data_IF_256077388474
#
_entry.id   IF_256077388474
#
_cell.length_a   1.000
_cell.length_b   1.000
_cell.length_c   1.000
_cell.angle_alpha   90.00
_cell.angle_beta   90.00
_cell.angle_gamma   90.00
#
_symmetry.space_group_name_H-M   'P 1'
#
loop_
_entity.id
_entity.type
_entity.pdbx_description
1 polymer ?
#
# COMPACT_ATOMS: atom_id res chain seq x y z
N UNK A 1 50.55 -26.08 -4.11
CA UNK A 1 49.15 -26.13 -3.38
C UNK A 1 49.00 -24.65 -3.04
N UNK A 2 48.82 -23.52 -3.27
CA UNK A 2 47.69 -22.96 -4.16
C UNK A 2 47.67 -21.65 -4.49
N UNK A 3 48.77 -21.04 -5.77
CA UNK A 3 48.82 -20.37 -6.56
C UNK A 3 47.93 -20.46 -7.33
N UNK A 4 47.21 -21.18 -7.88
CA UNK A 4 46.07 -21.39 -8.83
C UNK A 4 44.87 -20.49 -7.96
N UNK A 5 44.82 -20.70 -6.68
CA UNK A 5 43.15 -20.78 -5.88
C UNK A 5 43.71 -19.47 -5.29
N UNK A 6 44.70 -18.67 -5.01
CA UNK A 6 44.81 -17.27 -4.89
C UNK A 6 44.86 -16.26 -5.89
N UNK A 7 44.76 -16.57 -7.34
CA UNK A 7 45.03 -16.20 -8.45
C UNK A 7 43.40 -16.22 -8.83
N UNK A 8 42.98 -17.29 -8.71
CA UNK A 8 41.14 -17.46 -8.79
C UNK A 8 40.33 -15.92 -7.77
N UNK A 9 40.69 -16.27 -6.66
CA UNK A 9 40.00 -15.45 -5.36
C UNK A 9 40.80 -14.01 -5.60
N UNK A 10 42.12 -13.90 -6.20
CA UNK A 10 41.91 -12.33 -6.85
C UNK A 10 41.37 -11.72 -7.72
N UNK A 11 41.18 -12.71 -8.41
CA UNK A 11 40.14 -12.39 -9.79
C UNK A 11 38.79 -12.04 -9.10
N UNK A 12 38.50 -12.91 -8.52
CA UNK A 12 37.00 -12.77 -7.83
C UNK A 12 36.82 -11.27 -7.37
N UNK A 13 38.12 -10.96 -6.65
CA UNK A 13 37.96 -9.47 -5.89
C UNK A 13 37.68 -8.31 -6.91
N UNK A 14 38.23 -8.66 -8.02
CA UNK A 14 38.48 -7.85 -9.18
C UNK A 14 37.18 -7.45 -10.03
N UNK A 15 36.39 -8.84 -9.84
CA UNK A 15 34.91 -8.63 -10.82
C UNK A 15 33.83 -7.74 -9.92
N UNK A 16 34.21 -8.21 -8.14
CA UNK A 16 33.26 -7.17 -7.83
C UNK A 16 33.62 -5.36 -7.97
N UNK A 17 32.25 -4.96 -8.58
CA UNK A 17 33.17 -3.25 -9.08
C UNK A 17 33.71 -2.44 -8.30
N UNK A 18 34.71 -1.80 -8.79
CA UNK A 18 35.29 -0.90 -7.48
C UNK A 18 34.15 -0.43 -7.11
N UNK A 19 33.88 0.47 -5.87
CA UNK A 19 32.62 0.90 -4.96
C UNK A 19 32.65 2.60 -5.23
N UNK A 20 33.84 3.28 -6.24
CA UNK A 20 33.36 4.21 -6.67
C UNK A 20 32.65 4.13 -7.53
N UNK A 21 32.41 2.83 -8.63
CA UNK A 21 31.56 2.53 -10.10
C UNK A 21 30.29 2.49 -9.48
N UNK A 22 29.98 1.85 -8.48
CA UNK A 22 28.44 1.39 -7.60
C UNK A 22 27.85 2.24 -6.97
N UNK A 23 28.63 3.78 -6.16
CA UNK A 23 28.70 4.42 -5.98
C UNK A 23 27.78 5.36 -7.12
N UNK A 24 28.50 5.40 -8.03
CA UNK A 24 28.22 6.61 -9.31
C UNK A 24 27.02 5.80 -10.17
N UNK A 25 26.91 4.96 -10.13
CA UNK A 25 25.44 3.77 -10.64
C UNK A 25 24.53 4.02 -10.19
N UNK A 26 24.81 4.37 -8.62
CA UNK A 26 23.75 4.27 -7.82
C UNK A 26 23.04 5.60 -8.14
N UNK A 27 23.55 7.09 -7.79
CA UNK A 27 23.70 8.42 -7.87
C UNK A 27 22.29 8.47 -9.09
N UNK A 28 23.20 8.44 -10.43
CA UNK A 28 22.24 7.96 -11.49
C UNK A 28 20.95 7.51 -11.30
N UNK A 29 21.02 6.38 -10.62
CA UNK A 29 19.77 5.85 -10.86
C UNK A 29 19.06 6.11 -9.62
N UNK A 30 19.35 7.21 -9.01
CA UNK A 30 18.41 8.17 -7.50
C UNK A 30 17.96 9.13 -8.55
N UNK A 31 18.72 9.97 -9.31
CA UNK A 31 18.54 11.07 -10.41
C UNK A 31 17.42 10.77 -11.17
N UNK A 32 17.42 9.58 -11.80
CA UNK A 32 16.31 9.00 -12.53
C UNK A 32 14.58 8.93 -12.12
N UNK A 33 14.73 8.15 -11.08
CA UNK A 33 14.02 7.51 -9.69
C UNK A 33 13.34 9.19 -9.87
N UNK A 34 14.09 9.81 -9.10
CA UNK A 34 13.64 11.45 -8.89
C UNK A 34 12.92 12.22 -9.80
N UNK A 35 13.74 12.11 -11.05
CA UNK A 35 12.57 12.72 -12.24
C UNK A 35 11.56 11.83 -13.09
N UNK A 36 11.57 10.65 -12.63
CA UNK A 36 10.22 9.79 -12.84
C UNK A 36 9.36 9.95 -11.56
N UNK A 37 9.54 10.07 -10.82
CA UNK A 37 8.17 10.67 -9.69
C UNK A 37 7.76 12.16 -9.65
N UNK A 38 8.67 13.15 -10.03
CA UNK A 38 8.20 13.65 -10.59
C UNK A 38 7.77 14.55 -11.98
N UNK A 39 7.86 13.70 -12.85
CA UNK A 39 6.61 13.52 -14.05
C UNK A 39 5.49 13.19 -13.71
N UNK A 40 5.19 12.20 -12.93
CA UNK A 40 3.94 11.31 -12.67
C UNK A 40 3.57 12.05 -11.37
N UNK A 41 2.77 13.07 -11.05
CA UNK A 41 1.98 13.84 -10.40
C UNK A 41 1.43 12.70 -8.90
N UNK A 42 1.60 13.46 -8.22
CA UNK A 42 1.64 12.52 -6.44
C UNK A 42 -0.08 12.18 -6.81
N UNK A 43 -0.51 10.92 -6.45
CA UNK A 43 -1.87 10.24 -6.70
C UNK A 43 -2.32 11.31 -5.51
N UNK A 44 -3.79 11.72 -5.01
CA UNK A 44 -3.92 12.21 -4.48
C UNK A 44 -4.40 11.35 -3.03
N UNK A 45 -4.64 11.75 -2.07
CA UNK A 45 -5.28 10.52 -0.98
C UNK A 45 -6.08 10.37 -0.98
N UNK A 46 -6.39 9.04 -1.06
CA UNK A 46 -7.55 7.84 -0.93
C UNK A 46 -8.57 8.75 0.61
N UNK A 47 -9.68 8.81 0.63
CA UNK A 47 -10.40 8.83 1.59
C UNK A 47 -10.62 7.99 2.52
N UNK A 48 -10.19 7.34 3.60
CA UNK A 48 -10.58 6.15 4.45
C UNK A 48 -11.58 6.82 5.67
N UNK A 49 -12.95 6.22 4.98
CA UNK A 49 -13.75 6.06 6.19
C UNK A 49 -13.97 5.22 7.15
N UNK A 50 -14.19 5.48 8.49
CA UNK A 50 -14.45 4.25 9.20
C UNK A 50 -15.58 3.39 8.76
N UNK A 51 -15.90 2.39 9.31
CA UNK A 51 -17.18 1.37 9.26
C UNK A 51 -18.49 2.09 9.70
N UNK A 52 -18.29 2.82 10.45
CA UNK A 52 -19.45 3.93 10.84
C UNK A 52 -19.27 4.78 10.31
N UNK A 53 -18.38 5.79 9.72
CA UNK A 53 -19.08 6.52 9.06
C UNK A 53 -19.43 6.04 7.87
N UNK A 54 -19.10 4.94 6.96
CA UNK A 54 -19.91 4.13 6.02
C UNK A 54 -21.19 3.66 6.37
N UNK A 55 -21.34 3.73 7.70
CA UNK A 55 -22.92 3.26 7.77
C UNK A 55 -23.55 4.56 7.74
N UNK A 56 -23.49 5.42 8.35
CA UNK A 56 -24.23 6.49 7.98
C UNK A 56 -23.86 7.35 7.10
N UNK A 57 -23.39 7.18 6.28
CA UNK A 57 -23.34 7.78 4.76
C UNK A 57 -24.25 6.84 3.67
N UNK A 58 -24.33 5.94 4.06
CA UNK A 58 -25.13 4.59 3.08
C UNK A 58 -26.70 5.18 3.86
N UNK A 59 -26.99 4.99 5.00
CA UNK A 59 -28.16 5.13 5.47
C UNK A 59 -28.70 6.53 4.84
N UNK A 60 -28.05 7.68 5.31
CA UNK A 60 -28.74 8.48 4.72
C UNK A 60 -28.44 9.29 3.68
N UNK A 61 -27.68 8.66 2.68
CA UNK A 61 -28.13 8.56 1.61
C UNK A 61 -29.05 7.40 0.72
N UNK A 62 -29.34 6.65 1.09
CA UNK A 62 -30.95 6.06 1.32
C UNK A 62 -32.09 6.68 1.41
N UNK A 63 -32.02 7.60 2.37
CA UNK A 63 -33.16 8.51 2.84
C UNK A 63 -33.61 9.77 2.11
N UNK A 64 -32.31 10.76 2.02
CA UNK A 64 -31.76 11.52 1.54
C UNK A 64 -31.35 11.79 -0.22
N UNK A 65 -30.79 10.71 -1.05
CA UNK A 65 -30.70 10.65 -1.98
C UNK A 65 -28.85 10.87 -1.87
N UNK A 66 -27.62 10.59 -2.59
CA UNK A 66 -26.38 10.57 -2.35
C UNK A 66 -25.51 12.04 -3.24
N UNK A 67 -26.63 13.17 -3.76
CA UNK A 67 -25.89 14.09 -3.44
C UNK A 67 -26.42 15.07 -2.63
N UNK A 68 -27.52 15.39 -1.67
CA UNK A 68 -27.31 15.34 -0.29
C UNK A 68 -26.45 14.84 0.65
N UNK A 69 -26.43 13.94 0.13
CA UNK A 69 -25.01 13.18 1.72
C UNK A 69 -23.90 13.81 1.02
N UNK A 70 -23.15 14.07 0.18
CA UNK A 70 -22.44 14.37 0.22
C UNK A 70 -21.88 15.49 0.69
N UNK A 71 -23.21 16.74 0.18
CA UNK A 71 -23.10 18.31 1.01
C UNK A 71 -23.04 17.97 2.53
N UNK A 72 -24.02 17.09 3.05
CA UNK A 72 -24.25 16.66 3.83
C UNK A 72 -22.78 16.16 5.02
N UNK A 73 -22.16 15.66 4.82
CA UNK A 73 -20.76 14.51 5.65
C UNK A 73 -19.79 14.75 4.89
N UNK A 74 -19.61 16.12 4.03
CA UNK A 74 -18.34 17.32 3.35
C UNK A 74 -18.20 17.75 4.78
N UNK A 75 -19.83 18.49 5.13
CA UNK A 75 -19.24 19.58 6.51
C UNK A 75 -18.83 19.03 7.98
N UNK A 76 -19.09 17.91 8.13
CA UNK A 76 -18.70 16.97 8.74
C UNK A 76 -17.88 16.67 9.30
N UNK A 77 -17.05 15.70 8.14
CA UNK A 77 -16.12 14.99 8.31
C UNK A 77 -14.63 15.67 7.90
N UNK A 78 -14.85 17.05 7.59
CA UNK A 78 -13.95 17.81 6.64
C UNK A 78 -12.75 17.44 5.63
N UNK A 79 -13.15 16.26 5.27
CA UNK A 79 -13.19 15.57 4.00
C UNK A 79 -13.98 15.72 2.55
N UNK A 80 -13.58 16.23 1.50
CA UNK A 80 -14.45 16.08 0.73
C UNK A 80 -14.88 14.91 -0.22
N UNK A 81 -16.27 14.14 0.42
CA UNK A 81 -16.75 12.80 0.42
C UNK A 81 -17.26 13.05 -1.44
N UNK A 82 -16.67 12.68 -2.56
CA UNK A 82 -16.88 12.67 -3.98
C UNK A 82 -18.20 11.81 -3.81
N UNK A 83 -19.20 12.00 -4.56
CA UNK A 83 -20.87 11.06 -5.31
C UNK A 83 -20.63 10.02 -5.49
N UNK A 84 -19.43 9.49 -6.14
CA UNK A 84 -19.16 8.37 -6.51
C UNK A 84 -18.98 7.69 -4.89
N UNK A 85 -18.55 8.29 -4.40
CA UNK A 85 -18.49 7.08 -2.67
C UNK A 85 -19.92 7.61 -2.24
N UNK A 86 -20.49 8.39 -2.26
CA UNK A 86 -21.41 8.34 -1.36
C UNK A 86 -23.06 7.09 -2.26
N UNK A 87 -22.73 7.37 -3.67
CA UNK A 87 -23.53 6.04 -4.70
C UNK A 87 -23.25 4.88 -3.93
N UNK A 88 -21.64 4.38 -4.04
CA UNK A 88 -21.38 3.21 -3.78
C UNK A 88 -21.30 2.79 -2.58
N UNK A 89 -21.69 3.11 -1.64
CA UNK A 89 -21.89 3.07 -0.31
C UNK A 89 -23.33 2.97 0.25
N UNK A 90 -24.20 4.02 -0.53
CA UNK A 90 -25.78 3.49 -0.86
C UNK A 90 -25.94 1.93 -1.06
N UNK A 91 -24.82 1.59 -2.28
CA UNK A 91 -25.67 0.60 -2.72
C UNK A 91 -25.05 -1.02 -1.79
N UNK A 92 -23.73 -0.79 -1.08
CA UNK A 92 -23.19 -1.81 -0.28
C UNK A 92 -24.03 -1.44 1.11
N UNK A 93 -25.10 -0.27 1.48
CA UNK A 93 -26.09 -0.25 2.56
C UNK A 93 -27.08 -1.25 2.31
N UNK A 94 -27.71 -1.11 1.07
CA UNK A 94 -29.07 -1.17 0.42
C UNK A 94 -28.79 -2.98 0.65
N UNK A 95 -27.94 -3.57 0.24
CA UNK A 95 -27.61 -4.81 -0.20
C UNK A 95 -27.15 -5.59 1.38
N UNK A 96 -26.11 -5.05 2.19
CA UNK A 96 -26.31 -5.38 3.85
C UNK A 96 -27.84 -5.59 4.50
N UNK A 97 -28.95 -4.83 3.79
CA UNK A 97 -30.25 -4.62 4.38
C UNK A 97 -30.54 -5.73 4.10
N UNK A 98 -30.61 -6.77 2.32
CA UNK A 98 -30.97 -7.31 2.07
C UNK A 98 -30.50 -9.20 3.36
N UNK A 99 -29.40 -9.28 3.97
CA UNK A 99 -29.10 -10.01 4.62
C UNK A 99 -29.49 -9.73 6.21
N UNK A 100 -29.67 -8.48 6.33
CA UNK A 100 -30.23 -8.19 7.93
C UNK A 100 -30.65 -6.78 8.00
N UNK A 101 -31.59 -6.54 8.88
CA UNK A 101 -32.70 -5.16 9.45
C UNK A 101 -31.60 -4.26 9.65
N UNK A 102 -32.07 -3.28 9.08
CA UNK A 102 -31.55 -1.72 9.18
C UNK A 102 -31.24 -1.72 10.72
N UNK A 103 -32.12 -1.82 11.57
CA UNK A 103 -31.37 -1.24 13.16
C UNK A 103 -30.35 -1.83 13.64
N UNK A 104 -29.70 -2.89 13.09
CA UNK A 104 -28.79 -3.96 13.20
C UNK A 104 -26.94 -3.74 12.39
N UNK A 105 -27.34 -2.76 11.65
CA UNK A 105 -26.51 -2.12 10.94
C UNK A 105 -25.50 -1.17 11.38
N UNK A 106 -25.03 -1.27 12.55
CA UNK A 106 -23.72 -0.81 12.90
C UNK A 106 -22.74 -0.13 12.39
N UNK A 107 -22.20 -1.65 11.86
CA UNK A 107 -20.87 -1.60 10.82
C UNK A 107 -20.84 -1.82 9.78
N UNK A 108 -20.22 -1.38 8.91
CA UNK A 108 -19.83 -1.24 7.53
C UNK A 108 -18.90 -1.52 6.92
N UNK A 109 -18.16 -2.99 6.82
CA UNK A 109 -16.83 -3.50 6.93
C UNK A 109 -16.11 -3.12 5.45
N UNK A 110 -14.89 -2.52 5.37
CA UNK A 110 -14.30 -2.71 4.15
C UNK A 110 -13.94 -3.82 3.46
N UNK A 111 -14.71 -3.47 1.96
CA UNK A 111 -14.35 -4.99 1.28
C UNK A 111 -12.57 -5.01 0.90
N UNK A 112 -12.29 -6.52 1.15
CA UNK A 112 -10.79 -6.53 1.01
C UNK A 112 -10.66 -5.89 -0.64
N UNK A 113 -9.64 -4.88 -0.96
CA UNK A 113 -9.39 -4.84 -1.91
C UNK A 113 -8.04 -5.46 -2.94
N UNK A 114 -8.12 -5.70 -4.19
CA UNK A 114 -6.90 -6.39 -4.78
C UNK A 114 -6.76 -7.78 -5.02
N UNK A 115 -5.73 -8.64 -5.53
CA UNK A 115 -5.89 -9.89 -5.64
C UNK A 115 -5.98 -10.95 -4.42
N UNK A 116 -6.30 -12.05 -4.16
CA UNK A 116 -6.18 -12.64 -3.28
C UNK A 116 -5.40 -13.28 -2.91
N UNK A 117 -4.42 -13.73 -1.45
CA UNK A 117 -2.94 -14.23 -1.41
C UNK A 117 -2.83 -15.47 -2.12
N UNK A 118 -2.10 -15.74 -2.60
CA UNK A 118 -1.87 -17.41 -3.05
C UNK A 118 -1.77 -17.97 -2.35
N UNK A 119 -0.56 -17.66 -1.49
CA UNK A 119 0.13 -18.76 -0.62
C UNK A 119 -0.78 -18.97 0.98
N UNK A 120 -1.73 -18.22 1.10
CA UNK A 120 -2.64 -18.05 2.36
C UNK A 120 -1.47 -17.49 3.24
N UNK A 121 -2.85 -16.67 4.31
CA UNK A 121 -1.96 -15.50 5.32
C UNK A 121 -0.45 -16.05 5.55
N UNK A 122 -0.97 -17.36 6.43
CA UNK A 122 0.16 -17.82 7.11
C UNK A 122 1.71 -18.00 6.52
N UNK A 123 1.48 -18.47 6.00
CA UNK A 123 2.91 -18.86 4.66
C UNK A 123 3.43 -17.03 4.06
N UNK A 124 2.29 -16.48 4.11
CA UNK A 124 2.84 -15.02 3.75
C UNK A 124 3.18 -14.67 4.91
N UNK A 125 2.85 -14.36 6.24
CA UNK A 125 3.49 -13.97 7.13
C UNK A 125 4.70 -14.37 7.44
N UNK A 126 5.37 -15.37 6.97
CA UNK A 126 6.62 -16.74 7.60
C UNK A 126 7.45 -15.99 6.51
N UNK A 127 6.83 -15.92 5.21
CA UNK A 127 7.75 -14.77 4.10
C UNK A 127 8.05 -13.81 4.10
N UNK A 128 6.91 -12.86 4.49
CA UNK A 128 7.66 -11.31 4.70
C UNK A 128 8.55 -11.56 6.42
N UNK A 129 8.82 -12.02 7.11
CA UNK A 129 9.59 -11.66 8.32
C UNK A 129 10.31 -12.56 8.09
N UNK A 130 10.65 -13.41 7.00
CA UNK A 130 12.17 -13.61 6.66
C UNK A 130 12.66 -12.93 5.55
N UNK A 131 11.92 -12.35 4.69
CA UNK A 131 12.52 -11.10 3.47
C UNK A 131 12.80 -10.23 4.45
N UNK A 132 12.07 -9.46 5.47
CA UNK A 132 12.19 -8.35 6.28
C UNK A 132 14.09 -9.19 7.37
N UNK A 133 13.89 -9.89 7.96
CA UNK A 133 15.30 -10.29 8.45
C UNK A 133 16.50 -10.46 7.77
N UNK A 134 16.17 -10.71 6.44
CA UNK A 134 17.07 -10.92 5.86
C UNK A 134 17.84 -9.06 5.05
N UNK A 135 16.79 -8.95 5.05
CA UNK A 135 17.15 -6.97 5.07
C UNK A 135 17.88 -6.35 5.73
N UNK A 136 17.65 -6.40 7.43
CA UNK A 136 18.31 -6.32 8.17
C UNK A 136 19.45 -6.82 8.98
N UNK A 137 19.46 -7.93 8.53
CA UNK A 137 21.14 -8.51 8.58
C UNK A 137 22.05 -7.67 7.39
N UNK A 138 21.48 -7.79 6.34
CA UNK A 138 21.91 -7.49 4.93
C UNK A 138 22.78 -5.51 4.96
N UNK A 139 21.64 -5.02 5.72
CA UNK A 139 22.09 -3.57 6.41
C UNK A 139 23.18 -3.74 7.50
N UNK A 140 22.77 -4.67 8.27
CA UNK A 140 24.09 -4.69 9.57
C UNK A 140 25.25 -5.00 8.70
N UNK A 141 25.22 -5.21 7.82
CA UNK A 141 26.62 -6.22 7.04
C UNK A 141 27.02 -5.05 6.35
N UNK A 142 26.55 -3.92 5.54
CA UNK A 142 26.78 -2.73 5.02
C UNK A 142 27.33 -1.56 6.06
N UNK A 143 26.94 -1.52 6.98
CA UNK A 143 27.32 -0.44 7.99
C UNK A 143 28.39 -1.09 9.13
N UNK A 144 29.34 -2.28 8.56
CA UNK A 144 30.43 -2.51 9.72
C UNK A 144 31.43 -2.68 8.31
N UNK A 145 31.20 -2.11 6.95
CA UNK A 145 32.25 -1.80 5.46
C UNK A 145 32.48 -0.20 5.96
#
# INVERSE_FOLDING_TARGET
MNLLIHAYFKKVEKTVLSSKEEKGAQEEVKKTIEAAIKKCGKRGKYNNYSSEERVAIGRYACENGPARAVRHFTKIIDDPLPETTARRLRYEYLQALQSKHPESLTVLPKKCQGRPLLLGDDLHEAVQSFIESLRKTGELYQQMQ
#
